data_IF_460149293471
#
_entry.id   IF_460149293471
#
_cell.length_a   1.000
_cell.length_b   1.000
_cell.length_c   1.000
_cell.angle_alpha   90.00
_cell.angle_beta   90.00
_cell.angle_gamma   90.00
#
_symmetry.space_group_name_H-M   'P 1'
#
loop_
_entity.id
_entity.type
_entity.pdbx_description
1 polymer ?
#
# COMPACT_ATOMS: atom_id res chain seq x y z
N UNK A 1 22.36 13.68 2.54
CA UNK A 1 21.14 12.95 3.91
C UNK A 1 20.11 12.18 2.86
N UNK A 2 20.44 10.37 2.34
CA UNK A 2 19.46 10.05 1.70
C UNK A 2 19.72 8.26 1.74
N UNK A 3 19.90 7.41 3.59
CA UNK A 3 19.71 7.01 3.65
C UNK A 3 18.35 5.65 4.29
N UNK A 4 17.11 6.82 3.94
CA UNK A 4 15.39 5.85 3.86
C UNK A 4 15.01 6.10 2.53
N UNK A 5 14.52 4.67 2.39
CA UNK A 5 13.79 4.00 1.46
C UNK A 5 12.02 3.98 1.60
N UNK A 6 11.37 4.33 0.48
CA UNK A 6 10.04 3.86 0.88
C UNK A 6 9.23 2.67 0.57
N UNK A 7 8.81 1.96 1.82
CA UNK A 7 8.49 0.56 1.06
C UNK A 7 6.78 0.15 1.68
N UNK A 8 6.08 -0.24 0.73
CA UNK A 8 4.74 -0.63 0.34
C UNK A 8 4.10 -1.37 1.90
N UNK A 9 3.72 -1.35 2.83
CA UNK A 9 3.05 -2.86 3.74
C UNK A 9 1.78 -3.54 3.19
N UNK A 10 2.47 -4.82 3.35
CA UNK A 10 1.69 -5.94 3.02
C UNK A 10 0.90 -6.59 3.59
N UNK A 11 0.95 -6.40 5.37
CA UNK A 11 0.82 -7.12 6.36
C UNK A 11 0.38 -5.84 7.34
N UNK A 12 -0.90 -6.15 8.45
CA UNK A 12 -1.56 -5.14 9.50
C UNK A 12 -0.40 -5.77 10.72
N UNK A 13 1.15 -5.60 10.75
CA UNK A 13 1.84 -5.90 11.92
C UNK A 13 2.32 -4.69 12.68
N UNK A 14 1.82 -4.92 13.34
CA UNK A 14 2.97 -3.88 14.29
C UNK A 14 4.54 -3.79 14.30
N UNK A 15 4.96 -2.85 13.76
CA UNK A 15 6.17 -2.91 13.61
C UNK A 15 6.78 -1.84 13.79
N UNK A 16 7.67 -1.60 15.05
CA UNK A 16 8.33 -0.31 16.30
C UNK A 16 7.36 0.74 16.27
N UNK A 17 6.17 0.32 17.04
CA UNK A 17 5.03 0.52 17.59
C UNK A 17 4.10 1.84 16.64
N UNK A 18 4.75 2.00 15.40
CA UNK A 18 4.52 3.06 14.16
C UNK A 18 4.04 3.00 13.60
N UNK A 19 4.46 1.21 12.84
CA UNK A 19 4.26 1.13 11.64
C UNK A 19 2.91 -0.16 11.83
N UNK A 20 1.79 0.01 11.59
CA UNK A 20 0.18 -0.77 11.79
C UNK A 20 -0.65 -1.30 10.69
N UNK A 21 -0.74 -0.26 9.47
CA UNK A 21 -1.73 -0.36 8.65
C UNK A 21 -1.19 -1.01 7.21
N UNK A 22 -1.46 -1.81 6.97
CA UNK A 22 -1.31 -2.88 5.80
C UNK A 22 -2.23 -1.77 4.60
N UNK A 23 -1.16 -2.05 3.57
CA UNK A 23 -1.83 -0.89 2.42
C UNK A 23 -1.25 0.55 2.36
N UNK A 24 -0.37 0.82 3.26
CA UNK A 24 0.12 2.24 3.13
C UNK A 24 1.61 1.85 3.06
N UNK A 25 1.82 3.13 2.39
CA UNK A 25 3.65 3.69 2.03
C UNK A 25 4.31 4.01 3.34
N UNK A 26 5.31 3.71 3.83
CA UNK A 26 5.89 4.23 5.02
C UNK A 26 7.45 4.39 4.41
N UNK A 27 8.33 5.48 5.52
CA UNK A 27 9.32 5.43 5.05
C UNK A 27 10.35 5.14 5.99
N UNK A 28 11.71 4.18 5.86
CA UNK A 28 12.45 3.06 6.57
C UNK A 28 13.55 3.90 5.95
N UNK A 29 14.63 2.80 6.93
CA UNK A 29 16.21 3.04 6.53
C UNK A 29 16.37 2.35 5.88
N UNK A 30 17.25 2.10 4.83
CA UNK A 30 17.52 1.23 3.54
C UNK A 30 17.69 -0.39 4.38
N UNK A 31 18.44 -0.08 5.34
CA UNK A 31 18.89 -1.32 5.98
C UNK A 31 17.09 -2.28 6.11
N UNK A 32 16.82 -1.73 7.23
CA UNK A 32 15.38 -2.00 7.27
C UNK A 32 14.37 -2.61 6.48
N UNK A 33 14.12 -1.52 5.48
CA UNK A 33 13.58 -1.40 4.39
C UNK A 33 14.01 -2.98 3.66
N UNK A 34 15.17 -3.13 3.35
CA UNK A 34 15.70 -4.69 3.18
C UNK A 34 15.07 -5.69 4.01
N UNK A 35 15.35 -5.80 4.64
CA UNK A 35 14.77 -6.60 5.79
C UNK A 35 13.04 -7.02 5.54
N UNK A 36 12.42 -5.97 5.82
CA UNK A 36 10.79 -6.43 5.88
C UNK A 36 10.64 -6.86 4.04
N UNK A 37 11.60 -6.17 3.38
CA UNK A 37 11.06 -7.60 2.06
C UNK A 37 11.35 -8.44 1.93
N UNK A 38 12.59 -8.61 2.79
CA UNK A 38 13.50 -10.12 2.62
C UNK A 38 12.05 -10.83 3.55
N UNK A 39 11.44 -10.55 4.79
CA UNK A 39 11.04 -11.27 5.14
C UNK A 39 9.25 -11.43 4.89
N UNK A 40 9.29 -10.69 3.61
CA UNK A 40 7.76 -10.63 2.78
C UNK A 40 6.77 -9.69 3.33
N UNK A 41 7.02 -8.27 4.49
CA UNK A 41 6.18 -7.94 5.32
C UNK A 41 5.79 -6.70 4.16
N UNK A 42 7.02 -6.24 3.22
CA UNK A 42 7.19 -5.52 3.07
C UNK A 42 6.95 -5.15 0.80
N UNK A 43 6.94 -4.03 0.33
CA UNK A 43 7.39 -4.53 -1.18
C UNK A 43 7.68 -3.06 -1.61
N UNK A 44 8.75 -2.44 -2.82
CA UNK A 44 8.82 -1.56 -3.26
C UNK A 44 7.76 -1.07 -3.93
N UNK A 45 7.72 0.43 -3.84
CA UNK A 45 6.18 0.78 -4.55
C UNK A 45 6.38 1.54 -5.59
N UNK A 46 7.94 1.53 -6.20
CA UNK A 46 7.69 1.99 -7.40
C UNK A 46 8.52 1.30 -8.61
N UNK A 47 8.00 1.17 -9.75
CA UNK A 47 8.01 0.22 -10.80
C UNK A 47 9.19 1.22 -11.50
N UNK A 48 9.77 0.42 -12.70
CA UNK A 48 10.56 1.12 -13.37
C UNK A 48 10.33 2.64 -13.94
N UNK A 49 9.11 2.25 -14.49
CA UNK A 49 8.45 3.88 -14.82
C UNK A 49 8.50 4.83 -14.13
N UNK A 50 7.94 4.41 -12.66
CA UNK A 50 7.30 5.59 -11.62
C UNK A 50 8.77 6.15 -10.60
N UNK A 51 9.71 5.35 -11.13
CA UNK A 51 11.14 5.59 -10.52
C UNK A 51 11.81 6.51 -11.42
N UNK A 52 12.06 5.98 -12.77
CA UNK A 52 12.54 7.03 -13.79
C UNK A 52 11.73 8.15 -13.76
N UNK A 53 10.41 8.42 -13.67
CA UNK A 53 10.13 10.13 -13.34
C UNK A 53 9.99 10.69 -12.18
N UNK A 54 10.94 10.10 -11.00
CA UNK A 54 11.23 10.45 -9.91
C UNK A 54 12.58 10.64 -9.66
N UNK A 55 13.30 10.17 -10.56
CA UNK A 55 15.14 10.42 -10.55
C UNK A 55 14.92 11.48 -11.77
N UNK A 56 13.94 11.61 -13.37
CA UNK A 56 13.82 12.97 -13.71
C UNK A 56 13.34 13.76 -12.95
N UNK A 57 12.75 14.30 -11.89
CA UNK A 57 12.26 15.16 -10.88
C UNK A 57 13.63 15.60 -10.45
N UNK A 58 14.16 14.76 -9.69
CA UNK A 58 15.96 15.18 -8.87
C UNK A 58 16.50 15.81 -9.68
N UNK A 59 16.91 14.94 -11.06
CA UNK A 59 17.63 15.46 -12.38
C UNK A 59 17.29 17.12 -12.64
N UNK A 60 16.11 17.15 -12.69
CA UNK A 60 15.65 18.69 -13.08
C UNK A 60 16.21 19.58 -12.00
N UNK A 61 16.04 19.45 -10.50
CA UNK A 61 16.13 19.60 -9.63
C UNK A 61 17.84 20.36 -9.56
N UNK A 62 18.54 19.74 -9.79
CA UNK A 62 19.57 19.78 -9.86
C UNK A 62 20.12 20.76 -11.05
N UNK A 63 19.61 20.51 -12.19
CA UNK A 63 19.86 21.23 -13.33
C UNK A 63 19.72 22.51 -13.00
N UNK A 64 18.42 22.65 -12.48
CA UNK A 64 17.47 24.33 -12.53
C UNK A 64 18.97 25.04 -11.07
N UNK A 65 19.11 24.13 -10.54
CA UNK A 65 20.38 24.93 -9.36
C UNK A 65 22.02 25.08 -10.17
N UNK A 66 22.06 24.63 -10.79
CA UNK A 66 23.33 24.89 -11.77
C UNK A 66 23.35 25.97 -13.02
N UNK A 67 22.23 26.08 -13.21
CA UNK A 67 21.97 26.79 -14.34
C UNK A 67 21.46 28.50 -13.45
N UNK A 68 20.70 28.29 -12.28
CA UNK A 68 20.39 29.23 -11.41
C UNK A 68 22.20 30.16 -10.33
N UNK A 69 22.58 29.11 -10.27
CA UNK A 69 24.28 29.31 -9.85
C UNK A 69 24.59 30.14 -11.01
N UNK A 70 24.89 29.51 -12.01
CA UNK A 70 25.57 30.27 -13.25
C UNK A 70 25.53 31.84 -13.41
N UNK A 71 23.71 31.83 -13.63
CA UNK A 71 22.73 33.39 -13.44
C UNK A 71 23.70 34.32 -12.53
N UNK A 72 24.01 33.79 -11.22
CA UNK A 72 23.97 34.48 -10.05
C UNK A 72 25.11 34.83 -9.96
N UNK A 73 26.28 33.89 -10.32
CA UNK A 73 27.92 34.21 -10.21
C UNK A 73 28.26 34.88 -11.46
N UNK A 74 27.36 35.55 -12.62
CA UNK A 74 27.59 35.85 -13.91
C UNK A 74 28.46 37.74 -13.55
N UNK A 75 29.55 38.02 -13.77
CA UNK A 75 30.13 39.28 -13.68
C UNK A 75 29.51 39.82 -14.71
N UNK A 76 29.06 39.65 -15.95
CA UNK A 76 28.30 39.89 -16.88
C UNK A 76 27.56 40.52 -17.01
N UNK A 77 26.02 40.04 -15.74
CA UNK A 77 24.52 40.81 -15.48
C UNK A 77 24.84 41.52 -14.62
N UNK A 78 23.70 42.16 -15.02
CA UNK A 78 23.38 43.45 -13.60
C UNK A 78 22.41 42.66 -12.74
N UNK A 79 22.22 43.12 -11.40
CA UNK A 79 21.33 42.51 -10.96
C UNK A 79 19.57 42.80 -11.10
N UNK A 80 19.37 43.73 -11.66
CA UNK A 80 18.40 43.39 -12.60
C UNK A 80 17.96 42.46 -14.17
N UNK A 81 19.16 42.22 -14.40
CA UNK A 81 19.49 40.71 -15.39
C UNK A 81 18.79 39.80 -15.16
N UNK A 82 20.05 39.52 -13.83
CA UNK A 82 20.32 38.23 -13.09
C UNK A 82 18.79 37.96 -13.05
N UNK A 83 17.24 39.17 -12.40
CA UNK A 83 16.38 38.69 -11.62
C UNK A 83 15.59 38.42 -12.82
N UNK A 84 15.35 38.82 -14.03
CA UNK A 84 14.74 38.30 -14.94
C UNK A 84 14.94 37.76 -15.62
N UNK A 85 16.39 37.05 -15.69
CA UNK A 85 16.53 35.51 -16.23
C UNK A 85 16.53 34.60 -15.12
N UNK A 86 16.34 34.21 -13.96
CA UNK A 86 16.26 33.92 -12.85
C UNK A 86 14.48 33.15 -12.92
N UNK A 87 14.02 34.63 -13.15
CA UNK A 87 12.48 34.63 -13.30
C UNK A 87 11.81 33.56 -14.62
N UNK A 88 12.92 34.25 -15.92
CA UNK A 88 12.70 33.05 -16.94
C UNK A 88 13.11 31.66 -16.60
N UNK A 89 14.10 31.61 -15.76
CA UNK A 89 14.19 30.49 -15.78
C UNK A 89 13.24 29.68 -14.91
N UNK A 90 12.90 30.34 -13.66
CA UNK A 90 11.88 29.49 -13.36
C UNK A 90 10.62 29.01 -13.80
N UNK A 91 9.78 30.24 -14.91
CA UNK A 91 8.79 29.77 -15.89
C UNK A 91 9.39 28.90 -16.80
N UNK A 92 10.85 28.52 -17.46
CA UNK A 92 11.12 27.05 -17.76
C UNK A 92 11.19 25.86 -17.34
N UNK A 93 11.68 25.76 -16.12
CA UNK A 93 11.17 24.63 -15.22
C UNK A 93 9.92 24.35 -14.51
N UNK A 94 8.89 25.32 -14.04
CA UNK A 94 7.69 25.48 -13.55
C UNK A 94 7.01 24.41 -14.70
N UNK A 95 7.29 24.49 -15.97
CA UNK A 95 6.46 23.90 -16.97
C UNK A 95 6.94 22.32 -17.25
N UNK A 96 8.69 21.97 -17.02
CA UNK A 96 8.90 21.03 -16.95
C UNK A 96 8.22 19.80 -16.09
N UNK A 97 8.82 20.52 -14.74
CA UNK A 97 8.42 20.07 -13.63
C UNK A 97 6.40 19.63 -13.43
N UNK A 98 5.65 20.73 -13.41
CA UNK A 98 4.01 20.21 -14.27
C UNK A 98 4.20 18.87 -15.23
N UNK A 99 4.69 19.20 -16.29
CA UNK A 99 4.40 17.63 -17.20
C UNK A 99 5.47 16.56 -16.84
N UNK A 100 6.10 16.57 -15.88
CA UNK A 100 6.56 15.24 -15.09
C UNK A 100 5.53 15.23 -14.02
N UNK A 101 4.90 15.60 -13.62
CA UNK A 101 4.32 15.76 -12.73
C UNK A 101 2.87 15.12 -12.82
N UNK A 102 2.53 15.62 -14.23
CA UNK A 102 1.30 14.83 -14.93
C UNK A 102 1.08 13.68 -15.32
N UNK A 103 3.08 13.35 -15.72
CA UNK A 103 3.04 12.06 -16.91
C UNK A 103 2.83 10.85 -15.58
N UNK A 104 3.67 11.27 -14.23
CA UNK A 104 3.74 10.33 -12.87
C UNK A 104 2.12 10.28 -12.69
N UNK A 105 1.67 11.27 -12.32
CA UNK A 105 0.06 10.83 -12.23
C UNK A 105 -0.47 10.42 -12.98
N UNK A 106 -0.61 10.24 -14.26
CA UNK A 106 -0.90 9.42 -15.63
C UNK A 106 -0.61 8.26 -15.34
N UNK A 107 0.42 8.12 -14.99
CA UNK A 107 0.98 6.47 -14.88
C UNK A 107 0.24 6.04 -13.84
N UNK A 108 0.47 6.41 -12.45
CA UNK A 108 -0.61 5.73 -11.41
C UNK A 108 -1.76 5.74 -11.54
N UNK A 109 -2.55 6.27 -12.44
CA UNK A 109 -4.11 6.13 -13.02
C UNK A 109 -3.67 5.13 -13.91
N UNK A 110 -3.42 4.76 -14.47
CA UNK A 110 -3.46 3.75 -15.20
C UNK A 110 -3.33 2.84 -14.92
N UNK A 111 -2.28 2.54 -14.13
CA UNK A 111 -2.18 1.31 -13.51
C UNK A 111 -2.70 1.29 -12.51
N UNK A 112 -3.38 2.13 -11.82
CA UNK A 112 -4.54 1.72 -10.94
C UNK A 112 -6.26 1.32 -11.97
N UNK A 113 -6.29 1.90 -12.85
CA UNK A 113 -7.45 1.65 -13.88
C UNK A 113 -7.11 0.06 -14.10
N UNK A 114 -5.76 -0.57 -14.95
CA UNK A 114 -5.48 -1.68 -15.21
C UNK A 114 -5.56 -2.84 -13.60
N UNK A 115 -5.39 -2.64 -13.31
CA UNK A 115 -5.43 -3.31 -11.72
C UNK A 115 -6.83 -3.51 -11.34
N UNK A 116 -7.76 -2.75 -11.35
CA UNK A 116 -9.44 -2.63 -11.71
C UNK A 116 -9.94 -3.27 -12.07
N UNK A 117 -9.31 -3.11 -13.62
CA UNK A 117 -10.20 -3.89 -14.66
C UNK A 117 -9.63 -5.66 -14.45
N UNK A 118 -8.29 -5.95 -14.42
CA UNK A 118 -7.57 -7.10 -13.77
C UNK A 118 -8.92 -7.36 -12.73
N UNK A 119 -8.82 -7.07 -11.46
CA UNK A 119 -9.82 -7.65 -10.50
C UNK A 119 -11.39 -8.23 -11.21
N UNK A 120 -11.64 -7.43 -11.98
CA UNK A 120 -13.40 -7.16 -12.16
C UNK A 120 -12.98 -8.46 -13.45
N UNK A 121 -12.08 -8.83 -14.15
CA UNK A 121 -12.01 -10.44 -14.80
C UNK A 121 -11.48 -11.29 -14.10
N UNK A 122 -10.93 -11.32 -13.16
CA UNK A 122 -10.09 -12.52 -12.25
C UNK A 122 -11.44 -12.96 -11.14
N UNK A 123 -12.22 -12.15 -11.10
CA UNK A 123 -13.55 -12.47 -10.79
C UNK A 123 -14.44 -13.81 -11.12
N UNK A 124 -14.52 -13.30 -12.84
CA UNK A 124 -15.27 -13.65 -13.82
C UNK A 124 -14.95 -15.28 -14.08
N UNK A 125 -13.36 -15.55 -14.10
CA UNK A 125 -12.62 -16.92 -14.79
C UNK A 125 -12.65 -17.60 -13.72
N UNK A 126 -13.13 -17.59 -12.19
CA UNK A 126 -13.05 -18.48 -11.71
C UNK A 126 -14.69 -19.29 -11.32
N UNK A 127 -15.39 -19.30 -12.24
CA UNK A 127 -16.27 -20.61 -12.40
C UNK A 127 -15.90 -21.51 -13.41
N UNK A 128 -15.25 -22.55 -12.37
CA UNK A 128 -14.32 -23.64 -12.76
C UNK A 128 -15.39 -24.73 -11.86
N UNK A 129 -16.64 -25.44 -12.50
CA UNK A 129 -16.78 -26.77 -11.70
C UNK A 129 -16.68 -27.02 -10.25
N UNK A 130 -17.81 -26.60 -9.69
CA UNK A 130 -17.65 -27.03 -8.17
C UNK A 130 -19.05 -27.23 -7.58
N UNK A 131 -18.93 -28.05 -6.51
CA UNK A 131 -19.80 -28.96 -5.69
C UNK A 131 -20.23 -28.41 -4.68
N UNK A 132 -21.36 -27.50 -4.67
CA UNK A 132 -22.32 -26.22 -4.07
C UNK A 132 -22.20 -26.98 -2.63
N UNK A 133 -22.47 -28.40 -2.55
CA UNK A 133 -22.67 -29.32 -1.05
C UNK A 133 -21.89 -29.73 -0.70
N UNK A 134 -20.58 -30.15 -0.94
CA UNK A 134 -19.34 -30.13 -0.58
C UNK A 134 -18.67 -29.53 0.35
N UNK A 135 -18.62 -28.13 -0.51
CA UNK A 135 -18.30 -27.00 0.31
C UNK A 135 -18.95 -26.35 1.49
N UNK A 136 -20.35 -26.19 1.12
CA UNK A 136 -21.57 -25.76 2.37
C UNK A 136 -21.26 -26.58 3.74
N UNK A 137 -21.16 -27.91 3.30
CA UNK A 137 -20.93 -28.96 4.23
C UNK A 137 -19.41 -28.27 5.10
N UNK A 138 -18.33 -28.31 3.76
CA UNK A 138 -17.19 -28.41 4.71
C UNK A 138 -16.95 -26.69 5.56
N UNK A 139 -17.36 -25.73 5.36
CA UNK A 139 -17.73 -24.73 5.67
C UNK A 139 -18.32 -24.83 6.74
N UNK A 140 -19.72 -25.10 7.02
CA UNK A 140 -20.53 -25.89 7.74
C UNK A 140 -20.29 -26.46 9.40
N UNK A 141 -19.03 -27.36 8.73
CA UNK A 141 -18.64 -28.11 9.98
C UNK A 141 -17.11 -27.19 10.24
N UNK A 142 -16.61 -26.54 9.76
CA UNK A 142 -15.82 -25.47 10.50
C UNK A 142 -16.20 -24.74 11.46
N UNK A 143 -17.72 -24.13 10.56
CA UNK A 143 -18.02 -22.80 11.53
C UNK A 143 -18.55 -23.63 12.78
N UNK A 144 -18.69 -25.11 12.63
CA UNK A 144 -20.11 -25.74 14.15
C UNK A 144 -18.78 -25.77 15.13
N UNK A 145 -17.87 -26.48 14.73
CA UNK A 145 -16.89 -26.79 15.26
C UNK A 145 -16.04 -25.49 16.58
N UNK A 146 -16.19 -24.29 16.00
CA UNK A 146 -15.77 -22.82 16.36
C UNK A 146 -16.82 -22.44 16.94
N UNK A 147 -18.39 -22.73 16.96
CA UNK A 147 -19.58 -22.49 17.65
C UNK A 147 -19.54 -23.32 19.05
N UNK A 148 -18.69 -24.80 18.51
CA UNK A 148 -18.70 -25.75 20.07
C UNK A 148 -18.06 -25.60 20.14
N UNK A 149 -16.84 -24.75 20.19
CA UNK A 149 -15.52 -24.56 21.35
C UNK A 149 -15.84 -23.48 22.43
N UNK A 150 -15.74 -23.85 23.24
CA UNK A 150 -15.69 -23.09 24.91
C UNK A 150 -14.76 -21.92 25.14
N UNK A 151 -13.41 -22.48 24.77
CA UNK A 151 -12.62 -21.47 24.68
C UNK A 151 -11.96 -20.69 23.59
N UNK A 152 -12.25 -19.17 23.74
CA UNK A 152 -12.11 -18.42 22.80
C UNK A 152 -10.29 -18.49 21.83
N UNK A 153 -9.37 -19.11 23.13
CA UNK A 153 -8.39 -19.55 22.47
C UNK A 153 -8.10 -20.57 21.58
N UNK A 154 -9.00 -21.41 22.20
CA UNK A 154 -9.19 -23.08 21.18
C UNK A 154 -9.82 -22.77 19.73
N UNK A 155 -10.93 -21.79 19.77
CA UNK A 155 -11.72 -21.12 18.57
C UNK A 155 -10.81 -20.81 17.61
N UNK A 156 -9.86 -19.73 18.18
CA UNK A 156 -8.86 -18.85 17.22
C UNK A 156 -7.86 -20.00 16.82
N UNK A 157 -7.45 -20.68 17.46
CA UNK A 157 -5.96 -21.19 17.30
C UNK A 157 -6.50 -22.50 15.88
N UNK A 158 -7.61 -23.44 15.90
CA UNK A 158 -8.69 -23.61 15.38
C UNK A 158 -8.87 -23.31 14.00
N UNK A 159 -9.11 -21.71 13.87
CA UNK A 159 -9.20 -21.34 12.58
C UNK A 159 -8.18 -20.70 11.96
N UNK A 160 -7.09 -20.78 12.63
CA UNK A 160 -5.72 -20.21 12.50
C UNK A 160 -5.03 -21.53 11.50
N UNK A 161 -5.14 -22.86 12.52
CA UNK A 161 -4.60 -24.39 11.45
C UNK A 161 -5.82 -24.50 10.25
N UNK A 162 -7.06 -23.68 10.47
CA UNK A 162 -8.12 -24.30 9.01
C UNK A 162 -7.36 -23.52 7.98
N UNK A 163 -7.04 -21.99 8.20
CA UNK A 163 -7.00 -20.94 7.37
C UNK A 163 -6.01 -21.27 6.58
N UNK A 164 -4.68 -22.43 7.10
CA UNK A 164 -3.40 -22.70 6.71
C UNK A 164 -3.87 -23.78 5.39
N UNK A 165 -4.69 -24.38 5.41
CA UNK A 165 -5.18 -25.35 4.23
C UNK A 165 -6.43 -25.55 3.21
N UNK A 166 -7.03 -24.14 4.06
CA UNK A 166 -8.43 -24.49 3.40
C UNK A 166 -8.87 -23.86 1.73
N UNK A 167 -9.60 -24.50 1.14
CA UNK A 167 -9.84 -24.54 -0.42
C UNK A 167 -10.36 -22.83 -0.38
N UNK A 168 -9.99 -22.01 -1.27
CA UNK A 168 -10.63 -20.61 -1.93
C UNK A 168 -12.46 -21.00 -1.60
N UNK A 169 -12.90 -21.61 -2.37
CA UNK A 169 -14.26 -21.98 -2.34
C UNK A 169 -14.88 -22.03 -0.53
N UNK A 170 -14.22 -22.91 -0.14
CA UNK A 170 -14.42 -23.10 1.39
C UNK A 170 -14.27 -21.42 2.09
N UNK A 171 -13.16 -21.22 1.82
CA UNK A 171 -12.83 -20.27 2.34
C UNK A 171 -13.75 -18.97 2.29
N UNK A 172 -14.57 -18.51 0.83
CA UNK A 172 -15.96 -18.45 0.45
C UNK A 172 -17.07 -18.24 1.14
N UNK A 173 -17.11 -19.33 1.59
CA UNK A 173 -18.55 -19.71 1.85
C UNK A 173 -18.30 -19.35 3.66
N UNK A 174 -17.00 -19.97 4.03
CA UNK A 174 -16.58 -19.87 5.77
C UNK A 174 -16.75 -18.17 6.47
N UNK A 175 -16.51 -17.38 4.57
CA UNK A 175 -16.28 -15.52 4.85
C UNK A 175 -17.76 -15.30 4.75
N UNK A 176 -18.89 -15.57 4.27
CA UNK A 176 -20.02 -15.32 4.28
C UNK A 176 -20.88 -15.84 5.75
N UNK A 177 -20.39 -16.82 6.69
CA UNK A 177 -20.45 -17.17 7.61
C UNK A 177 -19.95 -16.08 8.50
N UNK A 178 -18.82 -15.55 8.63
CA UNK A 178 -18.13 -14.87 9.56
C UNK A 178 -18.17 -14.19 10.30
N UNK A 179 -20.04 -13.33 10.22
CA UNK A 179 -20.21 -12.62 10.92
C UNK A 179 -20.84 -13.44 12.28
N UNK A 180 -21.48 -14.37 11.54
CA UNK A 180 -21.68 -15.69 12.86
C UNK A 180 -20.82 -15.87 13.81
N UNK A 181 -19.54 -16.39 12.88
CA UNK A 181 -18.54 -16.74 14.03
C UNK A 181 -17.57 -15.66 14.69
N UNK A 182 -17.43 -13.99 14.29
CA UNK A 182 -17.14 -13.51 15.01
C UNK A 182 -18.20 -12.67 16.23
N UNK A 183 -19.49 -13.26 16.11
CA UNK A 183 -20.15 -12.97 17.21
C UNK A 183 -20.53 -14.02 18.22
N UNK A 184 -20.10 -15.33 18.06
CA UNK A 184 -19.28 -16.42 19.07
C UNK A 184 -18.25 -16.06 19.21
N UNK A 185 -17.41 -16.03 19.01
CA UNK A 185 -15.79 -15.19 19.67
C UNK A 185 -15.85 -14.48 20.63
N UNK A 186 -17.08 -13.21 20.02
CA UNK A 186 -16.87 -11.90 21.10
C UNK A 186 -17.64 -12.28 22.15
N UNK A 187 -18.42 -12.90 22.17
CA UNK A 187 -19.70 -13.49 23.44
C UNK A 187 -18.54 -14.81 24.33
N UNK A 188 -17.67 -15.41 24.03
CA UNK A 188 -16.71 -16.08 24.53
C UNK A 188 -16.08 -14.91 25.45
N UNK A 189 -16.40 -15.07 26.78
CA UNK A 189 -15.90 -13.76 27.29
C UNK A 189 -14.25 -14.12 27.94
N UNK A 190 -13.05 -13.31 27.72
CA UNK A 190 -11.76 -13.17 28.35
C UNK A 190 -11.96 -12.76 29.55
N UNK A 191 -11.66 -13.29 30.64
CA UNK A 191 -11.67 -12.50 32.35
C UNK A 191 -10.82 -11.09 32.35
N UNK A 192 -9.96 -10.55 31.72
CA UNK A 192 -9.27 -9.58 31.82
C UNK A 192 -9.69 -8.45 30.38
N UNK A 193 -9.81 -6.80 30.70
CA UNK A 193 -9.39 -5.80 29.45
C UNK A 193 -8.40 -6.51 28.26
N UNK A 194 -7.21 -6.66 28.81
CA UNK A 194 -6.14 -6.84 28.26
C UNK A 194 -6.24 -7.84 26.94
N UNK A 195 -6.84 -8.94 27.70
CA UNK A 195 -6.97 -10.13 26.89
C UNK A 195 -8.59 -9.92 26.03
N UNK A 196 -9.20 -9.12 26.31
CA UNK A 196 -10.45 -8.45 25.21
C UNK A 196 -9.66 -7.77 23.84
N UNK A 197 -8.77 -7.07 24.18
CA UNK A 197 -8.28 -6.36 23.30
C UNK A 197 -7.18 -6.93 22.31
N UNK A 198 -6.24 -8.16 22.84
CA UNK A 198 -5.49 -8.75 21.94
C UNK A 198 -6.88 -9.55 21.30
N UNK A 199 -7.38 -10.20 21.88
CA UNK A 199 -8.83 -11.02 21.18
C UNK A 199 -9.23 -10.29 20.15
N UNK A 200 -9.58 -9.09 20.29
CA UNK A 200 -10.39 -8.05 19.27
C UNK A 200 -9.25 -7.64 18.24
N UNK A 201 -8.02 -8.00 18.56
CA UNK A 201 -6.99 -7.93 17.09
C UNK A 201 -7.05 -9.34 16.72
N UNK A 202 -7.04 -10.30 17.30
CA UNK A 202 -6.86 -11.88 16.38
C UNK A 202 -7.78 -11.98 15.85
N UNK A 203 -9.42 -11.87 15.92
CA UNK A 203 -10.26 -11.90 15.31
C UNK A 203 -10.23 -11.08 14.35
N UNK A 204 -9.63 -9.87 14.24
CA UNK A 204 -9.57 -8.93 12.86
C UNK A 204 -8.19 -9.99 11.90
N UNK A 205 -7.79 -10.16 12.94
CA UNK A 205 -6.31 -10.64 11.49
C UNK A 205 -6.95 -12.10 11.05
N UNK A 206 -7.58 -12.79 11.78
CA UNK A 206 -8.56 -14.35 10.97
C UNK A 206 -10.01 -13.53 10.17
N UNK A 207 -10.13 -12.34 10.32
CA UNK A 207 -10.90 -11.51 9.10
C UNK A 207 -10.08 -11.73 8.12
N UNK A 208 -8.68 -11.10 8.37
CA UNK A 208 -7.80 -10.13 7.40
C UNK A 208 -7.18 -11.32 6.29
N UNK A 209 -6.96 -12.75 7.27
CA UNK A 209 -6.60 -14.01 6.49
C UNK A 209 -7.89 -14.76 5.97
N UNK A 210 -8.90 -14.86 6.31
CA UNK A 210 -9.96 -15.67 5.89
C UNK A 210 -10.34 -14.82 4.16
N UNK A 211 -10.43 -13.67 4.41
CA UNK A 211 -10.48 -12.90 3.21
C UNK A 211 -9.77 -12.67 2.52
N UNK A 212 -8.00 -13.32 2.78
CA UNK A 212 -7.20 -13.72 1.62
C UNK A 212 -7.14 -14.89 1.16
N UNK A 213 -7.79 -15.25 1.82
CA UNK A 213 -8.00 -17.29 1.70
C UNK A 213 -9.10 -17.56 1.00
N UNK A 214 -9.93 -16.79 0.38
CA UNK A 214 -11.22 -16.57 -0.40
C UNK A 214 -11.34 -15.93 -1.40
N UNK A 215 -10.00 -15.21 -1.35
CA UNK A 215 -9.48 -14.21 -2.55
C UNK A 215 -8.35 -15.34 -3.42
N UNK A 216 -8.42 -16.17 -4.49
CA UNK A 216 -7.43 -17.02 -5.13
C UNK A 216 -5.96 -16.08 -5.22
N UNK A 217 -4.59 -16.71 -4.89
CA UNK A 217 -3.65 -15.80 -5.41
C UNK A 217 -3.47 -14.70 -6.05
N UNK A 218 -4.28 -15.03 -7.23
CA UNK A 218 -4.40 -13.77 -8.26
C UNK A 218 -5.04 -12.83 -7.83
N UNK A 219 -6.29 -12.84 -7.12
CA UNK A 219 -6.88 -12.26 -6.78
C UNK A 219 -6.31 -10.79 -5.17
N UNK A 220 -5.31 -11.54 -4.45
CA UNK A 220 -5.04 -11.08 -3.94
C UNK A 220 -3.60 -10.08 -3.99
N UNK A 221 -3.10 -10.63 -5.09
CA UNK A 221 -2.02 -9.86 -5.96
C UNK A 221 -2.55 -9.10 -6.63
N UNK A 222 -3.34 -9.13 -7.11
CA UNK A 222 -4.79 -7.67 -7.88
C UNK A 222 -5.38 -6.56 -6.88
N UNK A 223 -6.10 -7.49 -5.35
CA UNK A 223 -5.83 -6.06 -4.46
C UNK A 223 -4.59 -5.47 -4.08
N UNK A 224 -3.68 -6.27 -3.65
CA UNK A 224 -2.46 -5.29 -3.68
C UNK A 224 -1.75 -4.58 -4.22
N UNK A 225 -2.21 -4.97 -5.62
CA UNK A 225 -1.83 -3.78 -6.61
C UNK A 225 -2.55 -2.58 -6.91
N UNK A 226 -3.61 -3.29 -6.37
CA UNK A 226 -4.87 -1.63 -6.26
C UNK A 226 -4.80 -1.16 -4.88
N UNK A 227 -4.35 -1.83 -4.01
CA UNK A 227 -3.95 -0.95 -2.27
C UNK A 227 -2.47 0.01 -2.77
N UNK A 228 -1.61 -0.61 -3.28
CA UNK A 228 -0.43 0.25 -3.98
C UNK A 228 -0.80 1.56 -4.63
N UNK A 229 -0.66 1.52 -5.74
CA UNK A 229 -1.26 2.79 -6.43
C UNK A 229 -1.96 3.15 -6.04
N UNK A 230 -3.11 2.85 -4.97
CA UNK A 230 -3.91 3.70 -4.28
C UNK A 230 -3.11 4.60 -3.21
N UNK A 231 -2.51 3.94 -2.72
CA UNK A 231 -1.22 4.45 -1.42
C UNK A 231 -0.22 5.22 -2.14
N UNK A 232 0.26 5.36 -3.35
CA UNK A 232 0.69 6.00 -4.13
C UNK A 232 0.00 7.23 -4.31
N UNK A 233 -0.97 7.38 -4.89
CA UNK A 233 -1.90 8.08 -5.55
C UNK A 233 -2.00 9.32 -3.76
N UNK A 234 -2.23 8.43 -2.42
CA UNK A 234 -2.91 9.39 -1.88
C UNK A 234 -1.52 10.03 -0.59
N UNK A 235 -0.26 9.18 -0.58
CA UNK A 235 0.91 9.56 -0.15
C UNK A 235 1.90 9.74 -0.76
N UNK A 236 2.37 9.93 -1.94
CA UNK A 236 3.19 10.06 -2.88
C UNK A 236 2.90 10.39 -4.02
N UNK A 237 1.85 11.09 -4.21
CA UNK A 237 1.49 12.11 -5.47
C UNK A 237 1.99 13.13 -5.65
N UNK A 238 2.93 13.40 -5.07
CA UNK A 238 4.12 14.92 -5.46
C UNK A 238 4.92 14.52 -5.42
N UNK A 239 5.45 14.14 -7.11
CA UNK A 239 7.01 14.49 -6.99
C UNK A 239 7.57 15.44 -7.39
N UNK A 240 7.38 16.55 -7.65
CA UNK A 240 7.91 18.03 -7.80
C UNK A 240 7.68 19.07 -6.58
N UNK A 241 7.28 17.99 -5.23
CA UNK A 241 7.14 19.27 -4.14
C UNK A 241 8.62 19.78 -3.96
N UNK A 242 10.09 19.28 -3.73
CA UNK A 242 10.65 19.95 -3.74
C UNK A 242 10.93 21.11 -4.55
N UNK A 243 10.62 20.90 -5.56
CA UNK A 243 10.64 22.40 -6.44
C UNK A 243 9.80 23.52 -6.14
N UNK A 244 8.61 23.20 -5.68
CA UNK A 244 7.36 24.14 -5.31
C UNK A 244 7.59 24.77 -3.95
N UNK A 245 8.51 23.75 -3.17
CA UNK A 245 9.61 24.47 -1.62
C UNK A 245 10.49 25.30 -2.22
N UNK A 246 11.31 24.94 -3.02
CA UNK A 246 12.50 25.89 -2.92
C UNK A 246 11.63 27.21 -3.87
N UNK A 247 10.86 27.16 -4.59
CA UNK A 247 9.99 28.66 -5.34
C UNK A 247 9.63 29.45 -4.44
N UNK A 248 9.10 28.41 -3.44
CA UNK A 248 8.26 29.21 -2.75
C UNK A 248 9.60 30.00 -1.63
N UNK A 249 10.73 29.38 -1.09
CA UNK A 249 11.57 30.10 -0.60
C UNK A 249 12.31 31.22 -1.10
N UNK A 250 12.08 31.05 -2.64
CA UNK A 250 12.71 32.07 -3.06
C UNK A 250 11.37 33.41 -3.44
N UNK A 251 11.17 33.19 -2.84
CA UNK A 251 9.81 34.36 -3.07
C UNK A 251 9.04 34.75 -4.40
N UNK A 252 9.52 34.03 -5.15
CA UNK A 252 8.87 34.17 -6.64
C UNK A 252 7.61 33.45 -6.73
N UNK A 253 6.37 34.32 -7.23
CA UNK A 253 5.27 33.91 -7.53
C UNK A 253 5.17 33.13 -8.62
#
# INVERSE_FOLDING_TARGET
MKDYKDVYMLVSETIDGSYSQAGKIYTFTEGRAKELIKEGKGKEPYDYILNYWCEKSEQLLEDFQKERDAIRDSDRLTETAKTEDVQALVEKYDRQFATIQRLYEEEIKSRLEEAKKEAGISALKQQAQFDSDKVRREAGVIASDVIMTTSLKEAITYLEEKLEFIDIEVARELLSQFTTIKTHLDSLKSESTVDRVMASTRIRSLYDDLKRASSGEAQVEIDSKIGLYTALNDHRNDIAWEWRRKKLLMGLR
#
